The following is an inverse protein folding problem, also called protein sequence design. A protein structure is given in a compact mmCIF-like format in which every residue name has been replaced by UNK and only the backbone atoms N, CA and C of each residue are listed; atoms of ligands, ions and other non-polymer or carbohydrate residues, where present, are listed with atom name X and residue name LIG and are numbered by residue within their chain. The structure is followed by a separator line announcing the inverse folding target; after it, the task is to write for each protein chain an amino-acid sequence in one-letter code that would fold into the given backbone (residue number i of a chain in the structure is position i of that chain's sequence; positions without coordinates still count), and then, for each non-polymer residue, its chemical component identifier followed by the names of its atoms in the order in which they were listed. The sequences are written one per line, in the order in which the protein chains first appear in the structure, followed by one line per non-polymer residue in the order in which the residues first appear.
data_IF_876974967034
#
_entry.id   IF_876974967034
#
_cell.length_a   1.000
_cell.length_b   1.000
_cell.length_c   1.000
_cell.angle_alpha   90.00
_cell.angle_beta   90.00
_cell.angle_gamma   90.00
#
_symmetry.space_group_name_H-M   'P 1'
#
loop_
_entity.id
_entity.type
_entity.pdbx_description
1 polymer ?
#
# COMPACT_ATOMS: atom_id res chain seq x y z
N UNK A 1 7.22 -19.26 -5.64
CA UNK A 1 8.36 -18.18 -5.82
C UNK A 1 7.92 -16.18 -5.45
N UNK A 2 8.58 -16.20 -4.42
CA UNK A 2 7.99 -14.45 -4.03
C UNK A 2 7.94 -13.37 -5.43
N UNK A 3 6.81 -13.08 -5.10
CA UNK A 3 6.31 -11.93 -6.06
C UNK A 3 7.54 -10.92 -6.41
N UNK A 4 7.55 -10.11 -7.10
CA UNK A 4 8.50 -9.32 -7.70
C UNK A 4 8.18 -7.61 -6.38
N UNK A 5 6.40 -7.68 -6.48
CA UNK A 5 6.41 -6.32 -5.24
C UNK A 5 6.48 -7.48 -3.73
N UNK A 6 6.24 -8.29 -3.14
CA UNK A 6 6.39 -8.70 -1.90
C UNK A 6 8.28 -9.01 -1.95
N UNK A 7 9.22 -8.79 -2.60
CA UNK A 7 10.61 -8.61 -2.98
C UNK A 7 10.78 -7.25 -2.38
N UNK A 8 9.96 -6.13 -2.79
CA UNK A 8 10.02 -4.76 -2.81
C UNK A 8 10.26 -4.52 -1.62
N UNK A 9 8.51 -4.86 -1.08
CA UNK A 9 8.22 -4.33 0.16
C UNK A 9 9.02 -4.60 1.51
N UNK A 10 9.52 -6.26 1.34
CA UNK A 10 10.38 -6.66 2.27
C UNK A 10 11.65 -5.61 2.07
N UNK A 11 12.23 -5.39 1.16
CA UNK A 11 13.65 -4.47 0.98
C UNK A 11 13.51 -3.46 1.59
N UNK A 12 12.42 -2.68 1.93
CA UNK A 12 12.30 -1.03 2.44
C UNK A 12 12.30 -1.08 3.82
N UNK A 13 13.04 -0.79 4.58
CA UNK A 13 12.93 -0.54 5.76
C UNK A 13 12.61 0.27 6.34
N UNK A 14 12.74 1.52 5.68
CA UNK A 14 12.33 2.49 6.72
C UNK A 14 10.33 3.17 7.04
N UNK A 15 10.04 3.82 7.62
CA UNK A 15 8.82 4.23 8.02
C UNK A 15 8.94 5.55 8.11
N UNK A 16 7.55 6.04 7.33
CA UNK A 16 7.31 7.58 7.27
C UNK A 16 6.04 7.60 8.19
N UNK A 17 6.27 8.80 9.10
CA UNK A 17 5.42 9.03 9.76
C UNK A 17 4.30 10.29 9.86
N UNK A 18 3.07 10.50 9.55
CA UNK A 18 2.39 11.40 9.05
C UNK A 18 0.79 11.27 9.43
N UNK A 19 -0.15 12.04 8.59
CA UNK A 19 -1.28 12.54 9.55
C UNK A 19 -2.23 12.40 8.03
N UNK A 20 -2.91 11.31 8.63
CA UNK A 20 -4.27 11.48 7.46
C UNK A 20 -5.15 12.85 7.09
N UNK A 21 -4.86 13.53 6.18
CA UNK A 21 -5.32 14.04 5.58
C UNK A 21 -7.21 13.84 5.04
N UNK A 22 -7.42 13.23 4.41
CA UNK A 22 -8.50 12.82 3.58
C UNK A 22 -8.83 11.61 4.11
N UNK A 23 -9.87 11.08 4.63
CA UNK A 23 -10.21 9.18 4.92
C UNK A 23 -11.89 9.02 4.34
N UNK A 24 -12.23 7.60 3.64
CA UNK A 24 -13.64 7.84 2.66
C UNK A 24 -14.00 7.99 1.79
N UNK A 25 -13.00 9.11 1.26
CA UNK A 25 -13.38 9.82 0.22
C UNK A 25 -13.40 8.63 -1.06
N UNK A 26 -11.99 7.65 -0.98
CA UNK A 26 -11.69 6.65 -1.72
C UNK A 26 -11.89 5.49 -1.06
N UNK A 27 -12.16 4.11 -1.90
CA UNK A 27 -12.47 2.84 -1.66
C UNK A 27 -11.06 2.04 -0.60
N UNK A 28 -10.64 1.38 0.04
CA UNK A 28 -9.05 0.82 0.88
C UNK A 28 -8.22 2.38 0.59
N UNK A 29 -8.40 3.14 0.50
CA UNK A 29 -7.31 4.88 0.19
C UNK A 29 -7.59 5.68 1.10
N UNK A 30 -6.34 6.59 1.69
CA UNK A 30 -6.13 7.50 2.23
C UNK A 30 -4.84 8.43 1.65
N UNK A 31 -5.58 9.35 1.83
CA UNK A 31 -4.07 10.49 1.61
C UNK A 31 -3.47 11.18 3.22
N UNK A 32 -2.31 10.73 3.18
CA UNK A 32 -1.23 10.91 4.36
C UNK A 32 -0.77 12.18 3.89
N UNK A 33 -0.07 13.10 4.60
CA UNK A 33 0.84 14.34 4.67
C UNK A 33 1.88 13.61 5.72
N UNK A 34 3.37 13.89 5.07
CA UNK A 34 4.30 13.34 5.59
C UNK A 34 5.37 14.38 5.49
N UNK A 35 5.67 14.92 6.73
CA UNK A 35 6.56 15.55 6.96
C UNK A 35 7.72 15.68 6.14
N UNK A 36 8.58 16.48 5.70
CA UNK A 36 9.86 17.00 4.61
C UNK A 36 10.50 18.12 5.03
N UNK A 37 11.79 18.12 4.65
CA UNK A 37 12.22 19.59 4.56
C UNK A 37 13.47 20.07 3.32
N UNK A 38 13.17 20.89 2.71
CA UNK A 38 14.22 21.21 1.51
C UNK A 38 14.85 22.46 1.81
N UNK A 39 16.02 21.95 1.65
CA UNK A 39 17.03 22.94 1.82
C UNK A 39 17.04 24.19 0.62
N UNK A 40 17.16 25.71 0.78
CA UNK A 40 17.00 26.48 0.23
C UNK A 40 18.77 27.11 0.00
N UNK A 41 19.61 26.80 -1.15
CA UNK A 41 20.84 26.98 -1.39
C UNK A 41 20.85 28.07 -1.54
N UNK A 42 19.71 29.41 -1.89
CA UNK A 42 20.57 31.06 -2.40
C UNK A 42 20.12 31.26 -0.72
N UNK A 43 19.48 30.86 0.42
CA UNK A 43 19.26 31.34 1.64
C UNK A 43 20.00 30.89 3.06
N UNK A 44 20.49 29.44 2.10
CA UNK A 44 20.94 28.67 3.19
C UNK A 44 20.12 28.15 4.49
N UNK A 45 18.93 27.85 4.45
CA UNK A 45 17.93 27.97 5.03
C UNK A 45 17.21 26.69 4.84
N UNK A 46 17.07 25.61 5.40
CA UNK A 46 15.82 24.67 5.73
C UNK A 46 14.39 25.08 5.83
N UNK A 47 13.56 24.62 5.06
CA UNK A 47 12.09 25.05 4.89
C UNK A 47 10.89 23.95 4.40
N UNK A 48 9.98 23.77 5.29
CA UNK A 48 9.44 22.39 5.72
C UNK A 48 9.07 22.86 3.97
N UNK A 49 9.00 20.84 3.78
CA UNK A 49 8.28 20.70 2.30
C UNK A 49 7.75 19.20 2.30
N UNK A 50 5.76 19.61 3.23
CA UNK A 50 5.30 18.37 3.25
C UNK A 50 4.74 17.27 2.27
N UNK A 51 4.80 16.60 2.29
CA UNK A 51 4.19 15.35 0.79
C UNK A 51 3.27 14.64 1.66
N UNK A 52 2.29 14.64 0.35
CA UNK A 52 1.31 13.89 0.55
C UNK A 52 0.97 12.79 -0.74
N UNK A 53 0.98 11.90 0.09
CA UNK A 53 1.40 10.00 -0.35
C UNK A 53 -0.46 10.33 -0.64
N UNK A 54 -1.22 8.79 -1.61
CA UNK A 54 -2.50 7.97 -1.70
C UNK A 54 -1.66 6.89 -1.09
N UNK A 55 -1.98 6.34 -0.64
CA UNK A 55 -1.86 5.29 0.52
C UNK A 55 -3.07 4.48 0.63
N UNK A 56 -2.40 2.76 0.78
CA UNK A 56 -3.45 1.96 0.54
C UNK A 56 -3.62 1.77 1.78
N UNK A 57 -4.65 1.45 2.63
CA UNK A 57 -5.76 0.65 3.51
C UNK A 57 -6.39 -0.59 3.38
N UNK A 58 -6.03 -1.81 3.83
CA UNK A 58 -6.81 -2.44 3.14
C UNK A 58 -8.23 -3.19 3.88
N UNK A 59 -8.24 -2.66 4.78
CA UNK A 59 -9.70 -2.61 5.73
C UNK A 59 -10.41 -1.50 6.32
N UNK A 60 -9.76 -0.35 5.55
CA UNK A 60 -10.80 1.31 5.72
C UNK A 60 -10.85 1.51 6.96
N UNK A 61 -9.60 1.21 8.10
CA UNK A 61 -9.76 0.90 9.34
C UNK A 61 -9.19 2.47 9.78
N UNK A 62 -9.03 3.46 8.97
CA UNK A 62 -8.40 4.34 9.27
C UNK A 62 -9.35 6.25 8.88
N UNK A 63 -9.32 7.11 9.88
CA UNK A 63 -10.22 8.04 9.72
C UNK A 63 -8.88 9.41 9.54
N UNK A 64 -10.04 10.53 9.26
CA UNK A 64 -9.11 11.80 8.71
C UNK A 64 -8.53 12.41 10.20
N UNK A 65 -7.57 13.04 10.22
CA UNK A 65 -6.77 13.32 11.59
C UNK A 65 -6.14 12.05 12.16
N UNK A 66 -5.99 11.13 11.67
CA UNK A 66 -5.54 9.83 12.73
C UNK A 66 -3.70 10.31 11.94
N UNK A 67 -2.97 10.14 13.02
CA UNK A 67 -1.33 9.74 13.18
C UNK A 67 -1.10 8.48 13.15
N UNK A 68 -0.51 8.05 11.79
CA UNK A 68 -0.30 6.83 11.32
C UNK A 68 1.59 6.77 11.00
N UNK A 69 1.83 5.28 10.96
CA UNK A 69 3.01 5.37 10.35
C UNK A 69 2.63 4.27 9.13
N UNK A 70 3.38 4.60 7.59
CA UNK A 70 2.89 4.33 6.29
C UNK A 70 4.72 3.76 6.10
N UNK A 71 4.16 2.46 5.09
CA UNK A 71 5.80 1.66 4.46
C UNK A 71 5.86 2.06 3.26
N UNK A 72 6.62 2.41 2.61
CA UNK A 72 6.76 2.19 1.17
C UNK A 72 7.22 1.01 0.32
N UNK A 73 6.82 1.03 -0.98
CA UNK A 73 7.12 -0.37 -1.53
C UNK A 73 5.94 -0.87 -1.99
N UNK A 74 4.77 -0.28 -1.48
CA UNK A 74 3.55 -1.42 -2.06
C UNK A 74 2.76 -1.07 -3.28
N UNK A 75 3.28 -1.18 -4.01
CA UNK A 75 2.41 -0.83 -5.63
C UNK A 75 1.52 -1.55 -5.58
N UNK A 76 0.17 -0.66 -5.15
CA UNK A 76 -1.39 -1.00 -5.59
C UNK A 76 -1.75 -0.51 -6.93
N UNK A 77 -1.96 0.85 -7.13
CA UNK A 77 -2.51 1.47 -8.21
C UNK A 77 -1.57 2.25 -8.75
N UNK A 78 -1.60 2.78 -9.70
CA UNK A 78 -1.27 4.11 -10.47
C UNK A 78 -0.10 5.07 -9.62
N UNK A 79 -1.06 5.73 -8.86
CA UNK A 79 -0.41 6.89 -7.66
C UNK A 79 0.38 6.05 -6.43
N UNK A 80 -0.77 4.58 -6.22
CA UNK A 80 -0.51 4.32 -4.55
C UNK A 80 0.29 3.19 -4.36
N UNK A 81 1.93 3.84 -4.20
CA UNK A 81 3.19 3.10 -3.27
C UNK A 81 3.07 2.99 -2.35
N UNK A 82 2.27 3.39 -0.76
CA UNK A 82 2.62 3.34 0.06
C UNK A 82 1.51 2.52 0.89
N UNK A 83 1.49 1.35 1.79
CA UNK A 83 0.53 0.88 2.50
C UNK A 83 0.78 1.59 4.01
N UNK A 84 -0.62 1.20 4.80
CA UNK A 84 -0.13 1.70 6.43
C UNK A 84 0.31 0.24 7.37
N UNK A 85 1.28 0.78 7.60
CA UNK A 85 1.64 -0.19 8.94
C UNK A 85 0.97 -0.36 10.48
N UNK A 86 0.84 0.88 10.52
CA UNK A 86 0.41 0.72 12.10
C UNK A 86 -0.57 2.69 12.31
N UNK A 87 -1.32 2.44 13.12
CA UNK A 87 -1.75 3.61 13.71
C UNK A 87 -1.26 3.74 14.77
N UNK A 88 -0.66 5.18 14.98
CA UNK A 88 0.07 5.73 16.10
C UNK A 88 -0.57 6.51 17.33
N UNK A 89 -1.81 7.70 16.80
CA UNK A 89 -2.26 8.21 17.37
C UNK A 89 -3.92 8.01 16.84
N UNK A 90 -5.25 7.63 17.32
CA UNK A 90 -6.20 7.70 16.29
C UNK A 90 -6.82 8.65 16.70
N UNK A 91 -7.41 9.13 15.79
CA UNK A 91 -8.44 10.29 16.39
C UNK A 91 -9.84 10.06 16.40
N UNK A 92 -10.90 10.65 17.21
CA UNK A 92 -12.12 10.58 17.43
C UNK A 92 -12.13 9.05 18.15
N UNK A 93 -12.91 7.69 16.93
CA UNK A 93 -13.11 6.42 17.19
C UNK A 93 -12.04 5.77 18.50
N UNK A 94 -11.68 4.77 19.40
CA UNK A 94 -11.07 4.15 19.43
C UNK A 94 -10.66 2.96 18.44
N UNK A 95 -9.21 2.59 18.54
CA UNK A 95 -8.53 1.35 17.61
C UNK A 95 -9.13 0.16 17.78
N UNK A 96 -9.95 0.06 19.20
CA UNK A 96 -10.84 -1.39 19.35
C UNK A 96 -11.77 -1.10 18.78
N UNK A 97 -12.51 -0.69 18.02
CA UNK A 97 -13.91 -0.07 17.78
C UNK A 97 -13.44 -0.23 16.13
N UNK A 98 -12.34 -0.32 15.92
CA UNK A 98 -12.31 -0.22 14.18
C UNK A 98 -11.90 -1.74 13.77
N UNK A 99 -11.51 -1.88 12.10
CA UNK A 99 -11.19 -3.08 11.86
C UNK A 99 -9.54 -3.21 12.28
N UNK A 100 -9.15 -4.09 12.51
CA UNK A 100 -7.53 -3.91 12.45
C UNK A 100 -6.73 -4.27 11.37
N UNK A 101 -5.43 -3.41 11.47
CA UNK A 101 -4.81 -3.27 9.99
C UNK A 101 -4.24 -4.48 9.94
N UNK A 102 -4.01 -5.12 8.63
CA UNK A 102 -3.43 -6.35 8.71
C UNK A 102 -2.28 -6.49 8.28
N UNK A 103 -1.13 -7.24 9.02
CA UNK A 103 0.36 -7.51 8.86
C UNK A 103 0.91 -7.40 7.57
N UNK A 104 2.19 -6.98 7.25
CA UNK A 104 2.90 -6.76 5.44
C UNK A 104 2.98 -8.11 5.70
N UNK A 105 3.18 -9.13 6.44
CA UNK A 105 3.03 -10.67 6.13
C UNK A 105 1.85 -10.98 5.39
N UNK A 106 0.84 -10.81 6.27
CA UNK A 106 -0.68 -10.86 5.98
C UNK A 106 -0.87 -10.66 4.36
N UNK A 107 -0.53 -9.32 4.07
CA UNK A 107 -0.67 -9.07 2.84
C UNK A 107 0.10 -8.92 1.62
N UNK A 108 1.23 -9.70 2.04
CA UNK A 108 2.24 -10.48 1.00
C UNK A 108 1.40 -12.01 0.55
N UNK A 109 0.76 -12.58 1.34
CA UNK A 109 0.39 -13.86 1.08
C UNK A 109 -0.80 -13.40 0.57
N UNK A 110 -1.92 -13.06 1.22
CA UNK A 110 -3.06 -12.72 -0.42
C UNK A 110 -2.67 -12.13 -1.41
N UNK A 111 -1.63 -11.10 -1.62
CA UNK A 111 -0.98 -11.04 -2.80
C UNK A 111 -0.22 -12.31 -3.61
N UNK A 112 0.23 -13.10 -3.28
CA UNK A 112 0.70 -14.39 -3.62
C UNK A 112 -0.31 -15.17 -3.72
N UNK A 113 -1.09 -15.64 -3.04
CA UNK A 113 -2.48 -16.14 -3.47
C UNK A 113 -2.77 -16.09 -4.44
N UNK A 114 -3.35 -14.38 -4.27
CA UNK A 114 -4.16 -14.02 -5.82
C UNK A 114 -3.68 -13.93 -7.41
N UNK A 115 -1.64 -14.36 -6.85
CA UNK A 115 -1.09 -14.31 -8.18
C UNK A 115 -1.22 -15.97 -8.43
N UNK A 116 -1.07 -17.03 -7.47
CA UNK A 116 -1.19 -18.07 -7.97
C UNK A 116 -2.25 -18.46 -8.36
N UNK A 117 -3.42 -18.36 -7.68
CA UNK A 117 -4.70 -18.13 -9.03
C UNK A 117 -5.27 -18.13 -10.09
N UNK A 118 -4.49 -16.83 -10.11
CA UNK A 118 -4.49 -16.14 -11.60
C UNK A 118 -3.48 -17.00 -12.50
N UNK A 119 -2.48 -17.48 -12.43
CA UNK A 119 -1.28 -18.33 -12.99
C UNK A 119 -2.14 -20.14 -12.82
N UNK A 120 -2.74 -20.59 -12.21
CA UNK A 120 -3.92 -21.04 -12.18
C UNK A 120 -4.84 -21.64 -13.22
N UNK A 121 -5.88 -20.15 -13.57
CA UNK A 121 -6.70 -20.35 -14.29
C UNK A 121 -5.71 -20.02 -15.62
N UNK A 122 -4.65 -19.12 -15.86
CA UNK A 122 -4.15 -19.13 -17.35
C UNK A 122 -3.46 -20.59 -17.65
N UNK A 123 -2.99 -21.51 -16.50
CA UNK A 123 -2.62 -22.44 -16.95
C UNK A 123 -3.62 -23.80 -17.12
N UNK A 124 -4.76 -23.72 -16.80
CA UNK A 124 -6.69 -24.44 -17.15
C UNK A 124 -6.72 -24.13 -18.30
N UNK A 125 -7.00 -22.74 -18.75
CA UNK A 125 -7.38 -22.33 -19.99
C UNK A 125 -6.48 -22.51 -20.92
N UNK A 126 -5.05 -22.77 -20.74
CA UNK A 126 -3.95 -23.26 -22.20
C UNK A 126 -4.25 -24.64 -22.31
N UNK A 127 -4.43 -24.94 -21.10
CA UNK A 127 -4.98 -26.97 -21.54
C UNK A 127 -5.70 -27.07 -22.42
N UNK A 128 -6.96 -26.37 -22.15
CA UNK A 128 -8.43 -26.58 -22.80
C UNK A 128 -7.99 -26.05 -24.20
N UNK A 129 -7.35 -25.10 -24.24
CA UNK A 129 -6.88 -24.52 -25.68
C UNK A 129 -5.96 -25.59 -26.68
N UNK A 130 -5.42 -26.49 -26.00
CA UNK A 130 -4.66 -27.72 -26.59
C UNK A 130 -4.63 -27.55 -28.20
N UNK A 131 -3.79 -28.20 -28.82
CA UNK A 131 -4.21 -27.68 -30.26
C UNK A 131 -5.13 -27.73 -31.03
N UNK A 132 -6.04 -26.88 -31.57
CA UNK A 132 -7.13 -26.93 -32.63
C UNK A 132 -6.41 -27.14 -33.46
N UNK A 133 -6.17 -28.28 -33.74
CA UNK A 133 -5.91 -28.98 -35.25
C UNK A 133 -5.02 -28.36 -36.79
N UNK A 134 -3.79 -28.33 -36.58
CA UNK A 134 -3.18 -28.21 -37.59
C UNK A 134 -3.28 -29.68 -37.93
N UNK A 135 -4.45 -29.06 -38.96
CA UNK A 135 -5.07 -30.92 -39.95
C UNK A 135 -4.48 -30.32 -41.51
N UNK A 136 -3.99 -30.68 -42.11
CA UNK A 136 -3.60 -30.60 -43.43
C UNK A 136 -3.49 -29.51 -44.28
#
# INVERSE_FOLDING_TARGET
MSTPVAKAARRVTHELRGVVVSAGLMDKTVKVRVGGQKWNKIVHKWFADPKQYLVHDPNSSLRSGDVVSIRPGWPTSQHKRHVVKQIIAPHGVPIDQRPPVPTLEELIAEREAKKMAKDERRAARRQEQGPSATSE
#
